data_IF_880109065346
#
_entry.id   IF_880109065346
#
_cell.length_a   1.000
_cell.length_b   1.000
_cell.length_c   1.000
_cell.angle_alpha   90.00
_cell.angle_beta   90.00
_cell.angle_gamma   90.00
#
_symmetry.space_group_name_H-M   'P 1'
#
loop_
_entity.id
_entity.type
_entity.pdbx_description
1 polymer ?
#
# COMPACT_ATOMS: atom_id res chain seq x y z
N UNK A 1 3.05 -1.31 30.66
CA UNK A 1 2.25 -0.85 29.08
C UNK A 1 1.61 -2.05 28.91
N UNK A 2 0.24 -0.95 27.95
CA UNK A 2 -1.03 -2.75 27.88
C UNK A 2 -1.61 -1.34 26.88
N UNK A 3 -1.76 -2.02 25.38
CA UNK A 3 -2.20 -1.28 24.06
C UNK A 3 -3.60 -0.89 24.22
N UNK A 4 -4.67 -0.95 24.87
CA UNK A 4 -5.91 -0.27 25.89
C UNK A 4 -5.88 0.82 26.62
N UNK A 5 -4.62 1.01 27.32
CA UNK A 5 -4.74 2.33 28.02
C UNK A 5 -3.70 3.27 27.27
N UNK A 6 -2.89 2.89 26.04
CA UNK A 6 -2.22 3.53 25.22
C UNK A 6 -3.07 4.28 24.07
N UNK A 7 -4.03 3.52 23.86
CA UNK A 7 -5.52 3.54 22.92
C UNK A 7 -6.18 5.09 23.88
N UNK A 8 -6.11 5.27 25.03
CA UNK A 8 -7.36 5.67 25.76
C UNK A 8 -6.37 7.04 26.14
N UNK A 9 -5.15 6.61 25.94
CA UNK A 9 -4.12 8.30 26.23
C UNK A 9 -4.19 8.90 24.70
N UNK A 10 -3.66 8.36 23.96
CA UNK A 10 -3.68 8.83 22.69
C UNK A 10 -5.16 9.28 22.40
N UNK A 11 -5.86 8.77 22.19
CA UNK A 11 -7.27 9.63 22.35
C UNK A 11 -7.62 10.71 22.74
N UNK A 12 -7.30 10.92 24.50
CA UNK A 12 -7.38 12.22 25.19
C UNK A 12 -6.53 13.00 24.75
N UNK A 13 -5.40 12.75 24.22
CA UNK A 13 -4.46 13.99 23.74
C UNK A 13 -4.89 14.15 22.43
N UNK A 14 -5.66 13.75 21.48
CA UNK A 14 -5.59 13.88 20.17
C UNK A 14 -7.16 15.04 20.50
N UNK A 15 -7.82 14.44 21.38
CA UNK A 15 -9.05 15.41 22.19
C UNK A 15 -8.69 16.60 22.46
N UNK A 16 -7.47 16.84 23.39
CA UNK A 16 -6.86 18.02 23.98
C UNK A 16 -6.42 19.13 22.55
N UNK A 17 -5.31 18.03 21.84
CA UNK A 17 -5.13 18.81 20.88
C UNK A 17 -5.55 19.56 19.57
N UNK A 18 -6.75 18.86 19.40
CA UNK A 18 -7.69 19.12 18.26
C UNK A 18 -8.95 20.59 18.46
N UNK A 19 -8.95 20.23 19.84
CA UNK A 19 -10.13 20.64 20.50
C UNK A 19 -11.50 20.61 19.59
N UNK A 20 -12.05 21.69 19.11
CA UNK A 20 -13.63 21.61 18.56
C UNK A 20 -13.08 21.39 16.65
N UNK A 21 -11.93 21.61 16.27
CA UNK A 21 -11.73 21.71 14.83
C UNK A 21 -11.81 20.31 14.24
N UNK A 22 -11.42 20.63 12.81
CA UNK A 22 -12.03 19.25 12.05
C UNK A 22 -10.40 18.63 11.72
N UNK A 23 -10.20 17.26 11.67
CA UNK A 23 -9.14 16.97 11.11
C UNK A 23 -8.93 15.78 9.41
N UNK A 24 -8.46 16.43 8.57
CA UNK A 24 -7.88 15.68 7.75
C UNK A 24 -7.19 14.11 7.36
N UNK A 25 -7.94 13.41 7.13
CA UNK A 25 -6.78 12.18 7.14
C UNK A 25 -6.84 11.56 5.85
N UNK A 26 -5.09 11.56 5.14
CA UNK A 26 -5.04 10.43 3.69
C UNK A 26 -4.99 8.80 4.26
N UNK A 27 -5.77 8.30 3.60
CA UNK A 27 -5.47 7.03 3.73
C UNK A 27 -4.69 6.08 2.35
N UNK A 28 -3.82 5.61 2.62
CA UNK A 28 -3.22 4.22 2.06
C UNK A 28 -3.54 3.43 1.47
N UNK A 29 -4.64 2.80 2.43
CA UNK A 29 -5.12 1.24 2.40
C UNK A 29 -4.05 0.64 3.09
N UNK A 30 -2.82 0.67 4.21
CA UNK A 30 -2.10 0.43 4.74
C UNK A 30 -2.65 0.26 6.41
N UNK A 31 -2.00 -0.77 6.99
CA UNK A 31 -2.16 -1.00 8.57
C UNK A 31 -1.91 0.41 9.21
N UNK A 32 -1.04 1.33 9.17
CA UNK A 32 -0.62 2.22 10.13
C UNK A 32 -1.91 4.06 9.76
N UNK A 33 -2.09 3.67 8.11
CA UNK A 33 -3.21 5.01 8.14
C UNK A 33 -4.69 4.41 8.48
N UNK A 34 -4.60 2.97 7.89
CA UNK A 34 -6.35 2.95 8.55
C UNK A 34 -6.56 2.63 10.47
N UNK A 35 -4.95 2.33 10.64
CA UNK A 35 -5.61 2.22 12.27
C UNK A 35 -5.75 3.74 12.79
N UNK A 36 -4.83 4.47 12.08
CA UNK A 36 -4.73 6.01 12.85
C UNK A 36 -6.30 6.73 12.35
N UNK A 37 -6.87 6.06 10.95
CA UNK A 37 -8.82 6.75 10.95
C UNK A 37 -9.15 5.72 11.87
N UNK A 38 -9.19 4.66 12.73
CA UNK A 38 -10.30 4.21 13.42
C UNK A 38 -9.92 4.50 14.81
N UNK A 39 -8.39 5.53 15.46
CA UNK A 39 -7.88 6.39 16.36
C UNK A 39 -9.14 7.48 16.59
N UNK A 40 -8.75 8.32 15.57
CA UNK A 40 -9.28 9.90 15.12
C UNK A 40 -10.25 9.35 15.37
N UNK A 41 -11.40 8.48 14.74
CA UNK A 41 -12.66 8.11 14.38
C UNK A 41 -13.43 8.40 16.46
N UNK A 42 -12.80 7.32 16.63
CA UNK A 42 -13.00 6.95 18.24
C UNK A 42 -12.99 8.63 18.89
N UNK A 43 -11.94 9.48 18.69
CA UNK A 43 -11.49 10.68 19.20
C UNK A 43 -12.31 11.43 18.64
N UNK A 44 -12.78 11.69 17.71
CA UNK A 44 -13.81 13.00 16.94
C UNK A 44 -14.93 12.67 16.48
N UNK A 45 -14.89 11.73 16.17
CA UNK A 45 -16.42 11.08 15.54
C UNK A 45 -16.07 11.92 14.17
N UNK A 46 -17.73 12.53 13.44
CA UNK A 46 -17.48 13.39 12.45
C UNK A 46 -16.66 14.53 12.08
N UNK A 47 -16.09 14.78 12.80
CA UNK A 47 -15.12 15.43 12.97
C UNK A 47 -13.98 15.10 11.94
N UNK A 48 -13.62 13.92 11.75
CA UNK A 48 -12.76 13.29 11.05
C UNK A 48 -13.11 12.98 9.33
N UNK A 49 -12.48 13.72 8.99
CA UNK A 49 -12.54 13.55 6.84
C UNK A 49 -11.73 12.66 6.45
N UNK A 50 -11.71 11.56 6.50
CA UNK A 50 -10.91 10.38 5.79
C UNK A 50 -10.92 10.50 4.04
N UNK A 51 -9.85 10.86 3.35
CA UNK A 51 -10.05 10.62 1.99
C UNK A 51 -9.40 9.45 1.60
N UNK A 52 -9.76 8.63 0.99
CA UNK A 52 -8.76 7.45 0.36
C UNK A 52 -9.00 7.97 -0.97
N UNK A 53 -7.53 7.66 -1.85
CA UNK A 53 -7.44 7.60 -3.32
C UNK A 53 -7.21 6.44 -3.66
N UNK A 54 -8.80 5.75 -4.60
CA UNK A 54 -8.23 4.22 -5.53
C UNK A 54 -7.55 5.13 -6.50
N UNK A 55 -5.88 5.24 -6.96
CA UNK A 55 -5.34 5.55 -7.92
C UNK A 55 -5.24 4.30 -9.16
N UNK A 56 -5.71 3.22 -8.85
CA UNK A 56 -6.45 2.09 -9.64
C UNK A 56 -4.79 1.20 -10.41
N UNK A 57 -4.20 1.51 -9.27
CA UNK A 57 -2.88 0.44 -9.10
C UNK A 57 -2.72 -0.23 -8.28
N UNK A 58 -4.03 -0.89 -7.59
CA UNK A 58 -3.87 -1.89 -6.15
C UNK A 58 -4.59 -2.89 -6.60
N UNK A 59 -3.93 -4.00 -5.45
CA UNK A 59 -4.17 -5.11 -5.98
C UNK A 59 -6.05 -5.56 -5.82
N UNK A 60 -5.90 -6.56 -6.86
CA UNK A 60 -7.23 -7.15 -7.19
C UNK A 60 -8.25 -6.87 -5.83
N UNK A 61 -9.06 -5.82 -5.69
CA UNK A 61 -10.01 -6.08 -4.66
C UNK A 61 -9.68 -4.79 -3.13
N UNK A 62 -8.79 -4.53 -3.38
CA UNK A 62 -8.40 -4.37 -2.35
C UNK A 62 -8.71 -2.70 -1.66
N UNK A 63 -9.54 -1.63 -2.84
CA UNK A 63 -9.61 -0.63 -2.73
C UNK A 63 -11.62 -0.58 -2.07
N UNK A 64 -12.22 -1.83 -2.45
CA UNK A 64 -12.91 -2.60 -2.20
C UNK A 64 -12.95 -2.67 -0.60
N UNK A 65 -12.27 -3.37 -0.33
CA UNK A 65 -12.13 -4.26 1.07
C UNK A 65 -11.86 -2.95 1.84
N UNK A 66 -10.72 -2.08 1.41
CA UNK A 66 -10.44 -0.76 2.64
C UNK A 66 -11.77 0.28 2.66
N UNK A 67 -12.29 0.39 1.57
CA UNK A 67 -13.33 1.08 1.46
C UNK A 67 -15.03 0.51 2.71
N UNK A 68 -15.06 -1.12 2.51
CA UNK A 68 -15.80 -1.75 3.19
C UNK A 68 -15.76 -1.94 4.42
N UNK A 69 -14.09 -2.31 4.83
CA UNK A 69 -13.94 -2.32 6.30
C UNK A 69 -14.00 -1.12 7.26
N UNK A 70 -13.26 0.21 6.54
CA UNK A 70 -13.31 1.56 7.12
C UNK A 70 -15.06 1.79 7.57
N UNK A 71 -15.97 1.79 6.92
CA UNK A 71 -17.17 2.04 6.59
C UNK A 71 -17.64 1.30 7.78
N UNK A 72 -17.91 -0.12 7.84
CA UNK A 72 -18.36 -1.03 8.74
C UNK A 72 -18.11 -0.35 10.22
N UNK A 73 -16.62 0.14 10.35
CA UNK A 73 -16.38 0.60 11.68
C UNK A 73 -16.41 2.30 11.95
N UNK A 74 -17.93 2.43 11.28
CA UNK A 74 -17.99 4.33 11.14
C UNK A 74 -17.26 5.23 10.80
N UNK A 75 -15.85 5.04 10.19
CA UNK A 75 -15.32 5.85 9.32
C UNK A 75 -16.12 6.86 8.43
N UNK A 76 -16.27 7.86 9.10
CA UNK A 76 -16.11 9.21 7.73
C UNK A 76 -15.26 9.03 6.54
N UNK A 77 -15.52 8.35 5.59
CA UNK A 77 -14.49 8.18 4.13
C UNK A 77 -15.30 8.67 3.17
N UNK A 78 -14.33 9.15 2.61
CA UNK A 78 -14.62 9.95 0.96
C UNK A 78 -13.68 8.72 0.29
N UNK A 79 -14.36 8.59 -0.41
CA UNK A 79 -13.59 7.54 -1.64
C UNK A 79 -13.13 8.07 -2.95
N UNK A 80 -12.30 8.62 -3.31
CA UNK A 80 -11.78 8.75 -4.59
C UNK A 80 -11.02 8.36 -5.84
N UNK A 81 -12.12 7.96 -7.04
CA UNK A 81 -11.73 7.47 -7.96
C UNK A 81 -10.87 8.10 -9.08
N UNK A 82 -9.51 8.31 -8.66
CA UNK A 82 -8.23 8.71 -9.94
C UNK A 82 -7.92 7.30 -10.76
N UNK A 83 -8.28 6.53 -11.10
CA UNK A 83 -7.62 5.49 -11.41
C UNK A 83 -7.32 5.76 -13.17
N UNK A 84 -8.18 6.38 -13.81
CA UNK A 84 -8.11 6.94 -15.10
C UNK A 84 -6.78 8.46 -15.16
N UNK A 85 -6.93 8.72 -14.18
CA UNK A 85 -5.49 10.04 -14.23
C UNK A 85 -4.24 9.17 -14.03
N UNK A 86 -4.55 8.49 -12.80
CA UNK A 86 -3.31 7.96 -13.14
C UNK A 86 -2.99 6.81 -14.12
N UNK A 87 -3.81 6.42 -14.89
CA UNK A 87 -2.89 5.87 -15.84
C UNK A 87 -3.06 6.62 -16.99
N UNK A 88 -3.61 7.82 -17.22
CA UNK A 88 -3.23 8.61 -18.36
C UNK A 88 -1.86 9.11 -18.05
N UNK A 89 -2.07 9.65 -16.36
CA UNK A 89 0.33 9.60 -16.52
C UNK A 89 0.80 9.18 -16.67
N UNK A 90 0.93 7.71 -16.57
CA UNK A 90 1.53 6.62 -17.06
C UNK A 90 1.77 5.79 -18.00
N UNK A 91 0.95 6.64 -19.54
CA UNK A 91 1.35 6.08 -20.29
C UNK A 91 2.42 6.55 -21.35
N UNK A 92 2.84 5.45 -21.69
CA UNK A 92 4.20 5.59 -22.25
C UNK A 92 5.77 5.17 -21.58
N UNK A 93 5.28 5.44 -20.38
CA UNK A 93 6.07 5.70 -18.98
C UNK A 93 6.66 4.19 -18.51
N UNK A 94 7.78 4.04 -19.22
CA UNK A 94 8.64 2.52 -18.55
C UNK A 94 9.64 2.73 -17.88
N UNK A 95 10.48 3.67 -17.48
CA UNK A 95 11.51 4.08 -16.32
C UNK A 95 10.75 4.21 -14.95
N UNK A 96 11.16 3.09 -14.10
CA UNK A 96 10.56 3.02 -12.74
C UNK A 96 10.89 4.42 -11.84
N UNK A 97 11.77 5.12 -11.92
CA UNK A 97 11.71 6.54 -11.15
C UNK A 97 10.18 7.28 -11.62
N UNK A 98 10.72 7.45 -12.93
CA UNK A 98 9.54 8.17 -13.59
C UNK A 98 8.20 7.56 -13.34
N UNK A 99 7.66 6.67 -13.34
CA UNK A 99 6.72 5.86 -12.61
C UNK A 99 6.54 6.09 -11.56
N UNK A 100 7.54 6.19 -10.32
CA UNK A 100 7.31 6.95 -9.12
C UNK A 100 6.85 8.52 -8.90
N UNK A 101 7.94 9.15 -9.63
CA UNK A 101 7.24 10.61 -9.62
C UNK A 101 5.82 11.07 -10.03
N UNK A 102 5.45 10.28 -10.57
CA UNK A 102 4.04 10.58 -11.62
C UNK A 102 3.48 10.37 -10.61
N UNK A 103 3.16 9.07 -10.03
CA UNK A 103 2.15 8.38 -8.96
C UNK A 103 2.53 9.46 -7.57
N UNK A 104 3.41 9.72 -7.31
CA UNK A 104 3.48 10.77 -6.68
C UNK A 104 3.34 11.89 -6.05
N UNK A 105 3.37 12.47 -7.76
CA UNK A 105 2.91 13.99 -7.93
C UNK A 105 1.03 13.76 -8.22
N UNK A 106 0.66 12.96 -9.04
CA UNK A 106 -0.43 12.84 -9.03
C UNK A 106 -1.46 12.48 -7.53
N UNK A 107 -1.13 11.54 -6.86
CA UNK A 107 -1.55 11.35 -5.69
C UNK A 107 -2.01 12.65 -5.18
N UNK A 108 -0.58 13.79 -4.81
CA UNK A 108 -0.80 15.08 -3.86
C UNK A 108 -1.64 15.79 -4.54
N UNK A 109 -1.91 16.02 -6.10
CA UNK A 109 -2.75 16.64 -6.94
C UNK A 109 -4.09 16.16 -6.18
N UNK A 110 -4.63 14.99 -7.03
CA UNK A 110 -5.67 14.66 -6.00
C UNK A 110 -6.61 14.57 -4.48
N UNK A 111 -5.33 14.40 -3.71
CA UNK A 111 -5.36 14.68 -2.43
C UNK A 111 -5.53 15.97 -2.03
N UNK A 112 -4.85 17.19 -2.64
CA UNK A 112 -4.98 18.29 -2.52
C UNK A 112 -6.57 18.44 -2.97
N UNK A 113 -6.50 18.25 -4.18
CA UNK A 113 -8.06 18.77 -4.65
C UNK A 113 -9.30 18.78 -3.83
N UNK A 114 -8.97 17.62 -3.00
CA UNK A 114 -10.27 16.64 -2.24
C UNK A 114 -10.30 17.67 -1.06
N UNK A 115 -9.08 17.58 -0.29
CA UNK A 115 -8.38 18.58 0.80
C UNK A 115 -9.29 20.14 0.53
N UNK A 116 -9.32 20.76 -0.60
CA UNK A 116 -9.93 21.73 -0.99
C UNK A 116 -11.15 22.02 -1.80
N UNK A 117 -11.97 21.05 -1.10
CA UNK A 117 -13.00 21.04 -1.45
C UNK A 117 -14.08 20.98 -0.21
N UNK A 118 -13.12 20.08 0.85
CA UNK A 118 -13.97 19.60 2.29
C UNK A 118 -13.25 20.59 2.93
N UNK A 119 -12.39 21.54 2.43
CA UNK A 119 -12.24 22.81 3.31
C UNK A 119 -13.32 23.75 3.35
N UNK A 120 -13.53 24.03 1.95
CA UNK A 120 -14.68 24.91 1.31
C UNK A 120 -16.21 24.57 1.96
N UNK A 121 -16.38 22.94 1.70
CA UNK A 121 -17.47 22.58 2.36
C UNK A 121 -17.93 23.26 3.94
N UNK A 122 -16.65 23.08 5.19
CA UNK A 122 -16.48 22.66 6.33
C UNK A 122 -16.13 24.25 6.98
N UNK A 123 -14.85 24.64 6.14
CA UNK A 123 -14.40 25.97 6.68
C UNK A 123 -13.29 26.09 8.15
N UNK A 124 -13.75 24.78 9.24
CA UNK A 124 -12.97 24.42 10.16
C UNK A 124 -11.71 23.24 10.43
N UNK A 125 -11.41 23.21 9.30
CA UNK A 125 -10.62 22.12 9.05
C UNK A 125 -9.11 22.41 9.16
N UNK A 126 -8.59 22.38 10.17
CA UNK A 126 -7.40 22.82 11.08
C UNK A 126 -6.05 22.05 10.63
N UNK A 127 -6.59 20.77 10.90
CA UNK A 127 -5.74 19.78 11.10
C UNK A 127 -5.09 18.38 10.02
N UNK A 128 -3.92 18.23 9.74
CA UNK A 128 -3.63 17.10 8.95
C UNK A 128 -2.83 16.10 9.68
N UNK A 129 -3.41 15.18 9.79
CA UNK A 129 -3.39 13.81 10.27
C UNK A 129 -2.39 13.04 9.71
N UNK A 130 -1.08 12.67 10.10
CA UNK A 130 0.02 11.73 9.26
C UNK A 130 0.42 10.01 10.16
N UNK A 131 0.31 8.87 9.73
CA UNK A 131 0.43 7.80 10.53
C UNK A 131 2.12 7.62 10.56
N UNK A 132 2.84 8.83 10.38
CA UNK A 132 4.58 8.59 11.20
C UNK A 132 4.45 7.88 12.47
N UNK A 133 5.53 6.98 11.92
CA UNK A 133 5.82 5.88 13.15
C UNK A 133 7.73 6.55 13.86
N UNK A 134 7.68 6.12 14.90
CA UNK A 134 9.17 6.27 15.54
C UNK A 134 10.46 6.07 14.72
N UNK A 135 10.05 5.09 13.84
CA UNK A 135 11.03 4.63 12.82
C UNK A 135 11.17 5.18 11.98
N UNK A 136 10.08 5.87 10.91
CA UNK A 136 10.24 7.15 10.08
C UNK A 136 10.81 8.49 10.97
N UNK A 137 10.57 8.63 12.11
CA UNK A 137 11.88 9.93 12.87
C UNK A 137 13.01 9.84 12.91
N UNK A 138 13.56 8.17 12.95
CA UNK A 138 14.74 7.70 13.32
C UNK A 138 15.28 8.58 11.65
N UNK A 139 14.83 7.20 10.73
CA UNK A 139 15.47 7.28 9.67
C UNK A 139 15.60 8.99 8.57
N UNK A 140 14.40 9.52 9.63
CA UNK A 140 14.84 11.20 8.69
C UNK A 140 15.63 11.93 9.52
N UNK A 141 16.25 11.69 10.68
CA UNK A 141 17.59 11.98 11.60
C UNK A 141 18.64 11.52 11.46
N UNK A 142 18.66 10.33 10.34
CA UNK A 142 20.36 10.11 10.13
C UNK A 142 20.89 10.18 9.04
N UNK A 143 20.30 11.11 7.88
CA UNK A 143 20.67 10.96 6.66
C UNK A 143 22.17 12.00 6.98
N UNK A 144 23.49 11.60 6.35
CA UNK A 144 24.72 12.35 6.10
C UNK A 144 24.35 13.82 6.03
N UNK A 145 23.31 13.96 5.13
CA UNK A 145 23.26 15.65 4.19
C UNK A 145 22.16 16.41 4.59
N UNK A 146 21.08 15.88 5.44
CA UNK A 146 19.94 16.90 5.91
C UNK A 146 19.21 16.76 5.35
N UNK A 147 19.30 15.45 4.22
CA UNK A 147 18.13 15.48 3.51
C UNK A 147 17.40 14.54 3.55
N UNK A 148 15.73 14.63 3.86
CA UNK A 148 14.98 13.47 4.01
C UNK A 148 14.84 13.05 3.30
N UNK A 149 15.37 11.51 3.13
CA UNK A 149 15.47 10.49 2.66
C UNK A 149 14.01 9.85 2.14
N UNK A 150 12.83 10.05 2.60
CA UNK A 150 11.55 10.02 2.48
C UNK A 150 10.71 11.02 2.08
N UNK A 151 10.66 11.58 0.97
CA UNK A 151 10.19 12.53 0.24
C UNK A 151 8.47 12.05 0.17
N UNK A 152 8.34 10.35 0.50
CA UNK A 152 7.29 9.69 0.00
C UNK A 152 6.39 9.65 1.04
N UNK A 153 6.24 9.71 2.20
CA UNK A 153 5.51 9.48 3.21
C UNK A 153 4.83 11.48 4.05
N UNK A 154 5.67 12.23 3.41
CA UNK A 154 4.91 13.61 3.62
C UNK A 154 4.30 14.09 2.96
N UNK A 155 2.72 14.37 3.19
CA UNK A 155 2.17 15.01 2.40
C UNK A 155 2.49 16.76 2.66
N UNK A 156 4.17 16.56 2.18
CA UNK A 156 4.87 18.08 2.52
C UNK A 156 4.85 19.03 1.25
N UNK A 157 3.38 18.44 0.10
CA UNK A 157 3.27 18.72 -1.48
C UNK A 157 2.23 19.64 -1.14
N UNK A 158 1.51 19.52 -0.13
CA UNK A 158 -0.17 20.13 0.04
C UNK A 158 0.51 22.27 0.11
N UNK A 159 -0.30 22.99 -0.53
CA UNK A 159 -0.21 24.50 -0.62
C UNK A 159 -0.33 24.51 0.84
N UNK A 160 0.92 25.61 1.47
CA UNK A 160 1.52 26.21 2.75
C UNK A 160 -0.21 27.33 2.55
N UNK A 161 -0.70 27.50 1.61
CA UNK A 161 -2.08 28.34 1.68
C UNK A 161 -3.40 27.73 2.44
N UNK A 162 -2.98 26.21 2.70
CA UNK A 162 -4.34 25.70 3.25
C UNK A 162 -4.09 25.68 4.81
N UNK A 163 -2.75 25.83 5.33
CA UNK A 163 -2.44 26.28 6.97
C UNK A 163 -2.59 25.25 7.68
N UNK A 164 -2.59 23.81 7.90
CA UNK A 164 -2.87 22.59 8.30
C UNK A 164 -1.63 22.69 9.09
N UNK A 165 -2.19 22.59 10.49
CA UNK A 165 -1.20 22.14 11.77
C UNK A 165 -1.15 20.38 11.33
N UNK A 166 -0.29 19.67 11.98
CA UNK A 166 0.13 18.56 11.53
C UNK A 166 -0.14 17.55 12.82
N UNK A 167 -0.76 16.79 12.34
CA UNK A 167 -1.07 15.82 13.74
C UNK A 167 -0.76 14.45 13.32
N UNK A 168 0.03 14.05 14.62
CA UNK A 168 1.18 12.48 14.37
C UNK A 168 0.84 11.63 15.51
N UNK A 169 -0.50 11.37 15.93
CA UNK A 169 -0.77 10.11 16.91
C UNK A 169 0.77 9.44 17.26
N UNK A 170 1.00 9.03 15.99
CA UNK A 170 1.58 7.72 16.39
C UNK A 170 3.25 7.71 16.59
N UNK A 171 3.57 8.97 15.96
CA UNK A 171 5.02 9.26 16.17
C UNK A 171 6.15 8.54 16.99
N UNK A 172 5.37 8.47 18.39
CA UNK A 172 6.38 7.31 19.51
C UNK A 172 6.09 6.36 19.64
N UNK A 173 5.27 5.79 18.70
CA UNK A 173 5.15 3.94 18.44
C UNK A 173 5.87 3.65 17.45
N UNK A 174 6.26 2.05 17.81
CA UNK A 174 6.77 0.70 16.71
C UNK A 174 5.60 0.38 16.31
N UNK A 175 5.69 -0.19 14.99
CA UNK A 175 5.02 -0.40 13.95
C UNK A 175 4.20 -2.17 14.26
N UNK A 176 4.73 -2.43 15.94
CA UNK A 176 4.17 -3.92 15.94
C UNK A 176 3.63 -2.99 16.98
N UNK A 177 3.16 -2.02 17.99
CA UNK A 177 2.70 -1.63 18.85
C UNK A 177 1.02 -0.86 17.97
N UNK A 178 1.22 -0.61 16.72
CA UNK A 178 0.45 -0.16 16.25
C UNK A 178 -0.65 -1.21 15.40
N UNK A 179 0.14 -2.49 15.16
CA UNK A 179 -0.61 -3.57 14.89
C UNK A 179 -1.32 -4.18 15.79
N UNK A 180 -0.93 -3.99 17.34
CA UNK A 180 -1.66 -4.31 18.26
C UNK A 180 -2.72 -3.41 18.54
N UNK A 181 -2.12 -1.96 18.42
CA UNK A 181 -3.87 -1.26 18.63
C UNK A 181 -5.25 -1.69 17.42
N UNK A 182 -3.97 -1.39 15.88
CA UNK A 182 -5.32 -2.29 15.26
C UNK A 182 -6.29 -3.34 15.60
N UNK A 183 -6.04 -4.30 16.22
CA UNK A 183 -6.56 -5.31 17.02
C UNK A 183 -7.82 -4.69 17.72
N UNK A 184 -7.19 -3.89 18.70
CA UNK A 184 -8.38 -3.24 19.99
C UNK A 184 -9.34 -2.12 19.12
N UNK A 185 -8.67 -1.90 18.02
CA UNK A 185 -10.12 -1.14 17.47
C UNK A 185 -10.51 -1.27 16.33
N UNK A 186 -10.74 -3.07 16.22
CA UNK A 186 -11.57 -3.52 15.43
C UNK A 186 -10.91 -4.14 13.82
N UNK A 187 -9.78 -3.25 13.46
CA UNK A 187 -9.44 -3.06 12.20
C UNK A 187 -9.44 -4.72 11.83
N UNK A 188 -9.93 -5.62 10.44
CA UNK A 188 -9.89 -6.94 10.20
C UNK A 188 -8.54 -7.13 10.03
N UNK A 189 -8.35 -9.14 10.71
CA UNK A 189 -6.93 -9.75 10.84
C UNK A 189 -6.74 -9.59 9.43
N UNK A 190 -7.35 -9.86 8.49
CA UNK A 190 -7.01 -9.65 6.77
C UNK A 190 -6.00 -8.63 6.66
N UNK A 191 -6.57 -7.56 7.12
CA UNK A 191 -6.08 -6.08 6.69
C UNK A 191 -4.82 -5.87 7.99
N UNK A 192 -5.00 -6.41 9.21
CA UNK A 192 -3.69 -6.25 9.93
C UNK A 192 -2.43 -6.80 9.21
N UNK A 193 -2.62 -8.30 9.11
CA UNK A 193 -1.59 -9.24 8.62
C UNK A 193 -0.97 -9.10 7.42
N UNK A 194 -1.52 -8.11 6.32
CA UNK A 194 -1.40 -7.87 4.86
C UNK A 194 0.17 -7.55 5.13
N UNK A 195 0.84 -8.63 3.76
CA UNK A 195 1.85 -7.69 3.44
C UNK A 195 2.49 -7.08 3.09
N UNK A 196 3.49 -6.61 3.12
CA UNK A 196 3.63 -4.45 2.63
C UNK A 196 3.55 -4.56 1.46
N UNK A 197 2.85 -3.65 0.94
CA UNK A 197 2.78 -3.05 -0.06
C UNK A 197 3.36 -1.29 -0.84
N UNK A 198 4.15 -1.41 -2.07
CA UNK A 198 4.68 -0.49 -2.14
C UNK A 198 4.00 0.70 -2.52
N UNK A 199 3.61 2.54 -2.26
CA UNK A 199 3.12 2.98 -3.08
C UNK A 199 2.81 3.16 -3.86
N UNK A 200 3.64 3.09 -5.21
CA UNK A 200 3.06 3.19 -6.43
C UNK A 200 2.50 1.67 -6.43
N UNK A 201 2.10 0.88 -5.87
CA UNK A 201 1.43 -0.44 -5.97
C UNK A 201 1.90 -1.09 -7.21
N UNK A 202 1.00 -1.99 -8.00
CA UNK A 202 1.40 -3.06 -8.69
C UNK A 202 1.88 -2.26 -10.40
N UNK A 203 2.09 -0.90 -10.62
CA UNK A 203 2.89 0.06 -11.12
C UNK A 203 4.15 -0.09 -11.37
N UNK A 204 5.02 -0.87 -9.99
CA UNK A 204 6.51 -1.19 -10.08
C UNK A 204 6.53 -2.95 -10.43
N UNK A 205 5.38 -3.48 -10.38
CA UNK A 205 5.29 -4.73 -10.73
C UNK A 205 5.08 -4.81 -11.92
N UNK A 206 4.63 -4.23 -12.94
CA UNK A 206 5.02 -3.97 -14.12
C UNK A 206 5.91 -3.39 -14.76
N UNK A 207 6.68 -4.45 -15.54
CA UNK A 207 8.12 -3.89 -15.82
C UNK A 207 7.72 -3.44 -17.19
N UNK A 208 8.06 -2.05 -17.61
CA UNK A 208 8.16 -1.21 -18.99
C UNK A 208 6.85 -0.29 -18.23
N UNK A 209 6.10 -0.49 -19.77
CA UNK A 209 5.06 0.24 -19.84
C UNK A 209 3.93 0.28 -19.04
N UNK A 210 2.60 0.91 -18.26
CA UNK A 210 2.00 0.18 -17.24
C UNK A 210 0.58 0.54 -18.28
N UNK A 211 -0.54 -0.55 -18.72
CA UNK A 211 -1.28 -0.54 -19.97
C UNK A 211 -2.43 -0.81 -18.79
N UNK A 212 -3.61 -1.06 -18.77
CA UNK A 212 -4.85 -1.27 -18.28
C UNK A 212 -5.01 -3.10 -18.00
N UNK A 213 -4.35 -3.24 -19.67
CA UNK A 213 -4.90 -4.90 -19.79
C UNK A 213 -3.28 -5.41 -19.17
N UNK A 214 -2.08 -4.98 -18.78
CA UNK A 214 -1.06 -5.70 -18.02
C UNK A 214 -1.26 -5.13 -17.07
N UNK A 215 -1.83 -4.36 -16.33
CA UNK A 215 -2.25 -3.93 -15.17
C UNK A 215 -3.08 -5.30 -14.52
N UNK A 216 -4.50 -5.58 -15.28
CA UNK A 216 -5.20 -6.83 -15.25
C UNK A 216 -4.26 -8.09 -14.98
N UNK A 217 -3.16 -8.67 -15.95
CA UNK A 217 -2.53 -9.55 -16.09
C UNK A 217 -1.83 -9.69 -14.37
N UNK A 218 -0.89 -8.92 -14.20
CA UNK A 218 -0.33 -8.46 -12.92
C UNK A 218 -1.43 -8.92 -11.61
N UNK A 219 -2.30 -8.01 -11.53
CA UNK A 219 -3.25 -8.21 -10.55
C UNK A 219 -3.78 -9.81 -10.32
N UNK A 220 -4.58 -10.11 -11.53
CA UNK A 220 -4.60 -11.76 -11.83
C UNK A 220 -3.71 -13.05 -10.99
N UNK A 221 -2.76 -12.98 -11.38
CA UNK A 221 -1.40 -13.42 -11.14
C UNK A 221 -1.58 -13.47 -9.87
N UNK A 222 -0.97 -12.19 -9.21
CA UNK A 222 -0.41 -11.59 -7.75
C UNK A 222 -1.85 -11.99 -7.06
N UNK A 223 -2.98 -12.34 -7.57
CA UNK A 223 -3.83 -12.97 -6.73
C UNK A 223 -4.20 -14.18 -6.60
N UNK A 224 -3.86 -14.98 -7.30
CA UNK A 224 -3.68 -16.16 -7.46
C UNK A 224 -2.13 -16.93 -6.41
N UNK A 225 -1.12 -16.13 -6.56
CA UNK A 225 -0.45 -16.09 -5.67
C UNK A 225 -0.16 -16.04 -4.18
N UNK A 226 -1.00 -15.16 -3.86
CA UNK A 226 -1.11 -14.51 -2.43
C UNK A 226 -2.53 -15.59 -1.98
N UNK A 227 -3.44 -15.96 -3.04
CA UNK A 227 -4.58 -16.84 -2.51
C UNK A 227 -3.87 -18.18 -2.24
N UNK A 228 -2.91 -18.76 -3.00
CA UNK A 228 -2.53 -20.25 -2.39
C UNK A 228 -1.48 -20.25 -1.22
N UNK A 229 -0.43 -19.01 -1.16
CA UNK A 229 0.01 -18.69 -0.13
C UNK A 229 -0.67 -19.64 0.75
N UNK A 230 -1.84 -18.60 1.16
CA UNK A 230 -2.62 -18.40 2.23
C UNK A 230 -3.12 -20.23 2.27
N UNK A 231 -3.81 -20.66 0.84
CA UNK A 231 -4.65 -21.95 1.24
C UNK A 231 -3.20 -23.21 1.90
N UNK A 232 -1.98 -22.75 1.58
CA UNK A 232 -1.18 -23.69 2.05
C UNK A 232 -0.44 -23.52 3.18
N UNK A 233 -1.02 -22.29 3.90
CA UNK A 233 -0.46 -21.80 5.11
C UNK A 233 1.16 -21.29 5.27
N UNK A 234 1.30 -20.86 4.13
CA UNK A 234 2.44 -20.11 3.86
C UNK A 234 2.83 -18.81 4.30
N UNK A 235 1.17 -18.20 3.89
CA UNK A 235 1.15 -16.81 3.86
C UNK A 235 1.79 -16.25 5.13
N UNK A 236 1.12 -16.28 6.37
CA UNK A 236 2.17 -15.72 7.30
C UNK A 236 3.53 -15.99 7.55
N UNK A 237 3.95 -17.11 7.50
CA UNK A 237 5.64 -17.77 7.29
C UNK A 237 5.97 -16.58 6.53
N UNK A 238 5.60 -15.44 5.42
CA UNK A 238 6.68 -15.09 4.50
C UNK A 238 6.67 -13.61 4.48
N UNK A 239 7.16 -12.53 4.64
CA UNK A 239 7.35 -10.86 5.25
C UNK A 239 6.78 -10.57 4.11
N UNK A 240 6.92 -11.09 2.88
CA UNK A 240 6.38 -10.27 1.52
C UNK A 240 6.61 -11.40 0.33
N UNK A 241 5.12 -11.19 -0.65
CA UNK A 241 5.40 -12.33 -1.40
C UNK A 241 4.58 -11.06 -2.57
N UNK A 242 5.13 -10.89 -3.80
CA UNK A 242 4.40 -10.07 -5.03
C UNK A 242 4.79 -11.30 -6.13
N UNK A 243 3.99 -10.66 -7.38
CA UNK A 243 4.13 -11.08 -8.72
C UNK A 243 4.80 -10.32 -9.45
N UNK A 244 5.69 -10.53 -10.76
CA UNK A 244 6.13 -9.39 -11.61
C UNK A 244 5.65 -9.59 -13.12
N UNK A 245 5.10 -8.80 -13.05
CA UNK A 245 4.77 -8.99 -15.09
C UNK A 245 5.79 -8.80 -15.81
N UNK A 246 6.41 -9.63 -16.88
CA UNK A 246 8.07 -9.30 -16.95
C UNK A 246 7.66 -8.69 -18.72
N UNK A 247 8.62 -7.76 -19.65
CA UNK A 247 8.35 -7.66 -20.69
C UNK A 247 8.46 -8.45 -22.10
N UNK A 248 9.06 -9.82 -21.51
CA UNK A 248 9.36 -10.92 -22.16
C UNK A 248 8.25 -11.88 -22.40
N UNK A 249 8.37 -12.35 -23.41
CA UNK A 249 6.84 -13.13 -24.13
C UNK A 249 7.76 -14.76 -24.76
N UNK A 250 7.61 -15.64 -24.06
CA UNK A 250 8.19 -17.22 -24.24
C UNK A 250 7.35 -17.51 -25.38
N UNK A 251 7.99 -18.82 -25.93
CA UNK A 251 7.25 -20.07 -26.65
C UNK A 251 6.39 -20.48 -26.00
N UNK A 252 5.26 -21.25 -25.66
CA UNK A 252 4.35 -21.81 -25.01
C UNK A 252 3.76 -22.80 -26.12
N UNK A 253 3.48 -23.89 -25.77
CA UNK A 253 2.33 -24.96 -26.89
C UNK A 253 1.00 -24.72 -25.87
N UNK A 254 -0.29 -24.44 -26.80
CA UNK A 254 -1.67 -24.59 -26.34
C UNK A 254 -2.68 -24.95 -27.39
N UNK A 255 -3.04 -26.23 -27.05
CA UNK A 255 -4.14 -26.72 -28.14
C UNK A 255 -3.48 -27.22 -29.29
N UNK A 256 -1.86 -28.07 -28.99
CA UNK A 256 -1.24 -28.28 -29.73
C UNK A 256 -0.48 -27.17 -31.21
N UNK A 257 -0.82 -26.04 -30.90
CA UNK A 257 -0.24 -24.93 -31.38
C UNK A 257 0.60 -24.40 -30.88
N UNK A 258 1.87 -23.56 -31.53
CA UNK A 258 2.52 -22.54 -30.70
C UNK A 258 1.82 -21.25 -30.30
N UNK A 259 2.27 -21.06 -29.32
CA UNK A 259 2.02 -19.51 -28.42
C UNK A 259 2.86 -18.41 -28.15
N UNK A 260 2.97 -17.48 -27.54
CA UNK A 260 3.51 -16.69 -27.73
C UNK A 260 3.01 -15.50 -26.45
N UNK A 261 3.47 -16.03 -25.08
CA UNK A 261 2.53 -15.25 -24.10
C UNK A 261 3.78 -14.81 -22.53
N UNK A 262 3.31 -13.59 -22.20
CA UNK A 262 4.18 -13.37 -21.51
C UNK A 262 4.70 -14.34 -19.90
N UNK A 263 5.92 -13.94 -19.48
CA UNK A 263 6.65 -14.78 -18.00
C UNK A 263 6.22 -13.99 -16.82
N UNK A 264 6.05 -14.51 -16.24
CA UNK A 264 5.95 -13.89 -15.04
C UNK A 264 6.74 -14.49 -14.06
N UNK A 265 7.63 -13.41 -12.79
CA UNK A 265 8.31 -13.81 -12.14
C UNK A 265 7.43 -13.85 -10.62
N UNK A 266 7.33 -15.36 -10.01
CA UNK A 266 7.20 -15.11 -8.19
C UNK A 266 8.19 -14.97 -7.47
N UNK A 267 8.25 -13.81 -6.84
CA UNK A 267 8.93 -13.15 -5.57
C UNK A 267 8.53 -13.50 -4.13
N UNK A 268 9.08 -14.05 -3.35
CA UNK A 268 8.55 -14.22 -2.16
C UNK A 268 9.60 -13.92 -0.88
N UNK A 269 9.91 -13.35 -0.01
CA UNK A 269 11.08 -13.35 0.81
C UNK A 269 10.59 -13.17 2.06
N UNK A 270 11.88 -13.93 3.38
CA UNK A 270 11.35 -13.66 4.59
C UNK A 270 12.71 -12.21 4.95
N UNK A 271 11.95 -12.06 6.21
CA UNK A 271 12.82 -10.54 6.77
C UNK A 271 12.19 -9.68 7.61
N UNK A 272 13.48 -9.45 8.87
CA UNK A 272 12.47 -8.78 10.07
C UNK A 272 12.53 -7.22 9.73
N UNK A 273 12.58 -6.45 8.73
CA UNK A 273 12.63 -4.83 8.73
C UNK A 273 12.57 -4.63 7.35
N UNK A 274 13.34 -5.35 6.62
CA UNK A 274 13.27 -4.92 5.21
C UNK A 274 14.31 -4.92 4.70
N UNK A 275 15.56 -4.10 5.61
CA UNK A 275 16.76 -3.84 5.06
C UNK A 275 17.17 -4.97 4.24
N UNK A 276 17.76 -6.34 5.30
CA UNK A 276 18.11 -7.27 4.56
C UNK A 276 16.43 -8.03 4.53
N UNK A 277 16.82 -9.20 3.28
CA UNK A 277 15.89 -10.63 2.78
C UNK A 277 16.38 -11.23 2.07
N UNK A 278 15.71 -12.60 2.68
CA UNK A 278 16.26 -13.76 2.15
C UNK A 278 15.20 -14.32 1.22
N UNK A 279 15.21 -14.80 0.22
CA UNK A 279 14.41 -15.09 -0.45
C UNK A 279 13.78 -16.85 -0.06
N UNK A 280 12.61 -16.89 0.05
CA UNK A 280 11.65 -17.97 1.15
C UNK A 280 11.79 -19.14 0.51
N UNK A 281 12.32 -20.16 1.09
CA UNK A 281 12.00 -21.63 -0.05
C UNK A 281 10.76 -22.09 0.50
N UNK A 282 9.57 -21.95 -0.29
CA UNK A 282 8.68 -22.37 -0.83
C UNK A 282 9.03 -23.58 -1.27
N UNK A 283 8.01 -24.75 -0.31
CA UNK A 283 7.97 -26.28 -1.36
C UNK A 283 7.67 -26.22 -2.72
N UNK A 284 8.66 -27.39 -3.44
CA UNK A 284 8.37 -27.62 -4.58
C UNK A 284 6.73 -27.67 -5.31
N UNK A 285 5.91 -28.67 -4.18
CA UNK A 285 5.07 -28.85 -4.57
C UNK A 285 3.54 -27.68 -5.06
N UNK A 286 4.34 -26.71 -3.98
CA UNK A 286 3.23 -25.68 -4.12
C UNK A 286 3.57 -24.67 -5.06
N UNK A 287 5.12 -24.62 -5.54
CA UNK A 287 5.60 -23.96 -6.69
C UNK A 287 5.18 -24.61 -8.11
N UNK A 288 4.90 -25.93 -7.92
CA UNK A 288 4.14 -26.65 -8.59
C UNK A 288 2.65 -26.40 -9.42
N UNK A 289 1.78 -26.53 -8.24
CA UNK A 289 0.58 -26.24 -7.96
C UNK A 289 0.07 -24.67 -8.37
N UNK A 290 1.34 -23.71 -7.70
CA UNK A 290 0.45 -22.19 -8.19
C UNK A 290 0.86 -21.83 -10.04
N UNK A 291 1.90 -22.27 -10.41
CA UNK A 291 2.47 -22.22 -11.70
C UNK A 291 1.44 -22.81 -12.74
N UNK A 292 0.86 -24.17 -12.14
CA UNK A 292 0.01 -24.53 -13.17
C UNK A 292 -1.79 -24.04 -13.08
N UNK A 293 -1.97 -23.21 -11.69
CA UNK A 293 -2.94 -22.44 -11.39
C UNK A 293 -2.88 -21.09 -12.13
N UNK A 294 -2.18 -20.73 -12.31
CA UNK A 294 -1.60 -19.41 -13.34
C UNK A 294 -1.94 -19.22 -14.56
N UNK A 295 -1.11 -20.43 -14.99
CA UNK A 295 -1.28 -20.57 -16.73
C UNK A 295 -2.62 -21.14 -16.92
N UNK A 296 -3.54 -22.08 -16.15
CA UNK A 296 -5.06 -22.15 -16.51
C UNK A 296 -5.38 -20.98 -16.47
N UNK A 297 -5.36 -20.28 -15.61
CA UNK A 297 -6.70 -19.22 -15.32
C UNK A 297 -6.10 -17.47 -15.88
N UNK A 298 -4.66 -17.53 -16.11
CA UNK A 298 -4.06 -16.42 -16.83
C UNK A 298 -3.49 -16.81 -18.51
N UNK A 299 -5.02 -16.48 -19.40
CA UNK A 299 -4.06 -17.40 -21.00
C UNK A 299 -3.15 -16.55 -21.08
N UNK A 300 -2.90 -15.21 -21.17
CA UNK A 300 -1.87 -14.29 -21.53
C UNK A 300 -0.66 -14.50 -20.63
N UNK A 301 -0.34 -15.58 -20.23
CA UNK A 301 1.05 -16.32 -19.09
C UNK A 301 0.87 -17.43 -19.59
N UNK A 302 1.98 -17.70 -20.06
CA UNK A 302 2.49 -19.49 -20.73
C UNK A 302 3.85 -20.24 -19.62
N UNK A 303 4.32 -18.96 -19.41
CA UNK A 303 5.84 -18.80 -18.14
C UNK A 303 6.00 -18.40 -16.74
N UNK A 304 5.95 -19.41 -15.75
CA UNK A 304 6.17 -18.74 -14.43
C UNK A 304 7.84 -19.05 -14.21
N UNK A 305 8.40 -18.27 -13.73
CA UNK A 305 9.80 -18.39 -12.90
C UNK A 305 9.66 -18.28 -11.01
N UNK A 306 10.86 -18.12 -10.57
CA UNK A 306 11.15 -17.88 -9.32
C UNK A 306 12.11 -17.19 -9.02
N UNK A 307 12.10 -15.96 -8.16
CA UNK A 307 13.11 -15.49 -8.29
C UNK A 307 13.88 -16.05 -6.70
N UNK A 308 15.30 -16.54 -6.59
CA UNK A 308 16.06 -17.32 -5.97
C UNK A 308 16.88 -16.43 -5.33
N UNK A 309 16.75 -14.44 -5.34
CA UNK A 309 17.51 -13.66 -5.02
C UNK A 309 17.53 -13.31 -3.50
N UNK A 310 18.45 -13.06 -2.46
CA UNK A 310 18.23 -12.21 -1.78
C UNK A 310 18.71 -10.85 -1.79
N UNK A 311 18.28 -9.99 -0.53
CA UNK A 311 18.37 -8.73 -0.53
C UNK A 311 19.74 -8.27 0.60
N UNK A 312 20.78 -8.10 0.08
CA UNK A 312 21.58 -7.99 -0.80
C UNK A 312 21.85 -9.12 -2.07
N UNK A 313 22.29 -8.92 -3.23
CA UNK A 313 22.45 -7.65 -3.40
C UNK A 313 21.16 -7.28 -4.83
N UNK A 314 20.18 -8.21 -4.74
CA UNK A 314 18.59 -7.75 -5.23
C UNK A 314 17.95 -6.92 -4.62
N UNK A 315 16.66 -6.13 -4.85
CA UNK A 315 15.93 -5.07 -3.61
C UNK A 315 14.94 -6.28 -3.33
N UNK A 316 13.95 -5.88 -3.03
CA UNK A 316 12.78 -7.02 -2.82
C UNK A 316 11.78 -6.67 -3.75
N UNK A 317 11.35 -5.40 -4.22
CA UNK A 317 10.49 -5.11 -5.38
C UNK A 317 11.53 -5.08 -6.69
N UNK A 318 11.44 -5.32 -7.86
CA UNK A 318 12.01 -5.52 -9.06
C UNK A 318 12.40 -3.94 -9.62
N UNK A 319 11.44 -3.44 -9.48
CA UNK A 319 11.34 -1.57 -9.87
C UNK A 319 11.24 -0.89 -8.97
#
# INVERSE_FOLDING_TARGET
WTADKIVDQLTRRVQEQVGDARVLLGISGGVDSSTLSLLLHRALGERLHAVFVDHGLLRMGEAREVEEALRSLGVNLTVVDASARFLAGLEGVADPEQKRKIIGHEFIEVFTTQARELYAEHGDIRFLAQGTLYTDVIESAGGPDGVSVKSHHNVGGLPEELGFELLEPFRELFKDEVRELAGLLGLPRKMRERHPFPGPGLAIRVLGEVTPERLDIARRVDAIFVESLREFGLYEKTWQALAVLTPLKSVGVAGGKRTYSHTVALRAVSSTDGMTAQWTRLPHDFLAAVSERIVAAVPEVNRVVYDITSKPPGTIEWE
#
